data_IF_049979146773
#
_entry.id   IF_049979146773
#
_cell.length_a   1.000
_cell.length_b   1.000
_cell.length_c   1.000
_cell.angle_alpha   90.00
_cell.angle_beta   90.00
_cell.angle_gamma   90.00
#
_symmetry.space_group_name_H-M   'P 1'
#
loop_
_entity.id
_entity.type
_entity.pdbx_description
1 polymer ?
#
# COMPACT_ATOMS: atom_id res chain seq x y z
N UNK A 1 -11.24 -11.41 -1.09
CA UNK A 1 -10.16 -10.73 -1.46
C UNK A 1 -8.56 -10.66 0.03
N UNK A 2 -7.72 -10.82 -0.46
CA UNK A 2 -6.26 -10.93 0.60
C UNK A 2 -5.33 -9.88 0.01
N UNK A 3 -4.88 -9.25 1.13
CA UNK A 3 -2.98 -8.54 1.29
C UNK A 3 -2.29 -9.40 1.56
N UNK A 4 -0.95 -9.07 0.69
CA UNK A 4 0.23 -9.63 0.86
C UNK A 4 1.72 -8.74 0.78
N UNK A 5 2.33 -9.08 1.37
CA UNK A 5 3.62 -8.38 1.23
C UNK A 5 4.50 -9.02 0.53
N UNK A 6 5.47 -8.92 -1.02
CA UNK A 6 6.52 -9.47 -1.57
C UNK A 6 7.79 -8.69 -1.48
N UNK A 7 9.17 -9.55 -0.86
CA UNK A 7 10.04 -8.72 -1.71
C UNK A 7 10.00 -8.50 -3.02
N UNK A 8 11.43 -7.57 -3.36
CA UNK A 8 11.80 -6.90 -5.10
C UNK A 8 11.91 -8.12 -5.39
N UNK A 9 12.07 -9.80 -5.36
CA UNK A 9 11.73 -10.86 -6.39
C UNK A 9 10.75 -11.95 -6.20
N UNK A 10 9.60 -11.24 -5.28
CA UNK A 10 8.18 -11.16 -5.79
C UNK A 10 8.24 -12.56 -4.65
N UNK A 11 8.48 -12.73 -3.79
CA UNK A 11 8.93 -13.73 -2.35
C UNK A 11 7.63 -13.67 -1.32
N UNK A 12 7.01 -13.95 -1.24
CA UNK A 12 5.96 -13.48 -0.19
C UNK A 12 6.66 -13.66 1.30
N UNK A 13 6.40 -13.00 2.04
CA UNK A 13 6.93 -12.12 3.94
C UNK A 13 5.66 -12.83 4.20
N UNK A 14 5.70 -13.10 5.37
CA UNK A 14 4.99 -13.56 6.20
C UNK A 14 4.56 -12.33 7.19
N UNK A 15 3.93 -12.80 8.03
CA UNK A 15 3.23 -11.16 8.87
C UNK A 15 4.78 -11.61 9.66
N UNK A 16 4.84 -9.77 10.35
CA UNK A 16 6.58 -9.81 10.91
C UNK A 16 7.64 -10.33 10.65
N UNK A 17 7.37 -10.70 9.38
CA UNK A 17 9.04 -10.85 8.94
C UNK A 17 9.88 -9.61 8.83
N UNK A 18 11.25 -9.74 9.52
CA UNK A 18 12.07 -8.91 9.07
C UNK A 18 12.65 -8.11 8.41
N UNK A 19 12.07 -6.62 7.74
CA UNK A 19 12.35 -6.15 6.79
C UNK A 19 13.91 -4.73 6.91
N UNK A 20 14.20 -4.50 5.85
CA UNK A 20 15.65 -3.32 5.86
C UNK A 20 14.61 -2.20 5.87
N UNK A 21 15.24 -0.93 6.36
CA UNK A 21 14.79 0.42 6.02
C UNK A 21 15.08 0.69 4.54
N UNK A 22 14.59 0.90 3.72
CA UNK A 22 14.55 1.42 2.39
C UNK A 22 15.09 0.09 1.08
N UNK A 23 14.36 -1.11 2.05
CA UNK A 23 14.00 -2.05 1.31
C UNK A 23 13.02 -1.79 0.18
N UNK A 24 12.86 -2.20 -1.29
CA UNK A 24 12.32 -2.58 -1.95
C UNK A 24 11.45 -3.71 -1.33
N UNK A 25 9.68 -3.11 -1.47
CA UNK A 25 8.62 -4.74 -1.20
C UNK A 25 7.59 -3.73 -2.30
N UNK A 26 6.74 -5.14 -2.27
CA UNK A 26 5.37 -4.66 -3.21
C UNK A 26 4.05 -5.15 -2.25
N UNK A 27 3.85 -3.90 -2.00
CA UNK A 27 2.19 -4.66 -1.06
C UNK A 27 1.27 -5.08 -2.41
N UNK A 28 0.65 -6.58 -2.50
CA UNK A 28 -0.36 -7.28 -3.54
C UNK A 28 -1.44 -7.22 -2.65
N UNK A 29 -2.58 -7.04 -3.40
CA UNK A 29 -4.04 -7.20 -3.20
C UNK A 29 -4.57 -7.84 -4.47
N UNK A 30 -5.13 -9.03 -3.73
CA UNK A 30 -5.25 -10.42 -5.14
C UNK A 30 -7.05 -10.85 -4.49
N UNK A 31 -7.27 -10.91 -5.69
CA UNK A 31 -9.20 -11.50 -5.40
C UNK A 31 -9.13 -12.04 -6.79
N UNK A 32 -10.91 -12.61 -7.19
CA UNK A 32 -11.45 -12.73 -8.14
C UNK A 32 -11.30 -11.72 -8.90
N UNK A 33 -11.44 -12.35 -10.65
CA UNK A 33 -11.25 -11.63 -12.15
C UNK A 33 -12.80 -11.30 -11.97
N UNK A 34 -12.89 -10.57 -13.16
CA UNK A 34 -14.04 -9.98 -13.59
C UNK A 34 -14.49 -8.87 -12.93
N UNK A 35 -13.43 -8.29 -12.09
CA UNK A 35 -13.01 -6.62 -10.93
C UNK A 35 -12.29 -6.36 -11.50
N UNK A 36 -12.07 -5.27 -11.35
CA UNK A 36 -11.59 -3.53 -11.07
C UNK A 36 -10.98 -3.24 -9.93
N UNK A 37 -9.80 -3.73 -9.13
CA UNK A 37 -9.70 -2.96 -7.93
C UNK A 37 -9.09 -1.76 -7.98
N UNK A 38 -9.51 -0.66 -7.35
CA UNK A 38 -8.83 0.68 -6.91
C UNK A 38 -8.05 0.99 -5.40
N UNK A 39 -7.08 1.12 -5.21
CA UNK A 39 -6.88 1.42 -4.36
C UNK A 39 -7.55 3.15 -4.04
N UNK A 40 -8.19 3.18 -2.81
CA UNK A 40 -8.87 4.83 -2.68
C UNK A 40 -7.85 5.40 -1.29
N UNK A 41 -7.16 4.33 -0.67
CA UNK A 41 -6.33 4.75 0.77
C UNK A 41 -5.43 4.03 1.32
N UNK A 42 -4.84 4.19 1.16
CA UNK A 42 -3.68 3.22 2.35
C UNK A 42 -3.21 4.29 3.48
N UNK A 43 -3.03 3.42 4.44
CA UNK A 43 -2.42 4.60 5.57
C UNK A 43 -1.31 3.27 6.38
N UNK A 44 -0.42 4.01 6.61
CA UNK A 44 1.00 3.22 7.40
C UNK A 44 0.59 3.85 9.37
N UNK A 45 0.70 2.99 10.21
CA UNK A 45 0.37 3.42 11.40
C UNK A 45 1.84 2.81 12.25
N UNK A 46 2.18 3.95 13.06
CA UNK A 46 3.14 3.65 14.45
C UNK A 46 2.42 1.97 15.09
N UNK A 47 3.28 0.51 14.91
CA UNK A 47 2.96 -0.41 15.43
C UNK A 47 1.33 -1.00 14.79
N UNK A 48 0.06 -1.34 15.86
CA UNK A 48 -0.99 -2.33 15.30
C UNK A 48 -2.21 -1.63 14.99
N UNK A 49 -2.05 -0.85 16.14
CA UNK A 49 -3.34 -0.25 17.28
C UNK A 49 -3.47 1.20 17.03
N UNK A 50 -2.11 2.26 17.21
CA UNK A 50 -1.86 3.98 17.15
C UNK A 50 -1.85 4.32 16.42
N UNK A 51 -3.32 5.15 16.24
CA UNK A 51 -3.43 5.70 15.15
C UNK A 51 -3.11 7.39 15.18
N UNK A 52 -2.34 7.68 16.42
CA UNK A 52 -2.31 8.65 16.49
C UNK A 52 -0.53 9.18 15.80
N UNK A 53 0.43 8.07 15.42
CA UNK A 53 1.17 8.14 14.48
C UNK A 53 0.72 7.40 12.92
N UNK A 54 0.29 8.46 12.27
CA UNK A 54 0.00 8.06 11.01
C UNK A 54 0.46 8.62 10.18
N UNK A 55 0.75 7.82 8.79
CA UNK A 55 1.31 8.34 7.95
C UNK A 55 0.28 8.19 6.80
N UNK A 56 -0.26 8.74 5.73
CA UNK A 56 -1.32 8.91 4.68
C UNK A 56 -0.17 8.45 3.07
N UNK A 57 -0.15 7.07 2.60
CA UNK A 57 0.25 6.70 1.71
C UNK A 57 -0.27 6.76 -0.14
N UNK A 58 -1.70 6.57 0.70
CA UNK A 58 -2.47 7.01 -0.51
C UNK A 58 -3.87 7.91 -0.02
N UNK A 59 -3.87 8.91 -0.72
CA UNK A 59 -5.33 9.41 -0.51
C UNK A 59 -6.00 9.93 -2.12
N UNK A 60 -7.43 9.17 -1.96
CA UNK A 60 -8.12 8.73 -3.32
C UNK A 60 -7.31 8.16 -4.26
N UNK A 61 -6.77 7.73 -4.02
CA UNK A 61 -6.06 6.77 -5.05
C UNK A 61 -4.73 7.44 -5.68
N UNK A 62 -4.66 8.75 -5.20
CA UNK A 62 -3.48 9.09 -5.30
C UNK A 62 -1.95 9.35 -4.20
N UNK A 63 -0.99 9.33 -4.64
CA UNK A 63 0.42 8.98 -3.73
C UNK A 63 0.88 10.28 -3.05
N UNK A 64 0.78 9.81 -2.23
CA UNK A 64 1.31 10.99 -1.01
C UNK A 64 2.56 11.39 -0.74
N UNK A 65 3.32 10.16 -0.61
CA UNK A 65 4.70 10.22 -0.42
C UNK A 65 5.83 9.28 -1.47
N UNK A 66 5.68 9.94 -2.23
CA UNK A 66 6.57 9.13 -3.56
C UNK A 66 7.85 8.77 -3.13
N UNK A 67 8.22 9.14 -2.25
CA UNK A 67 9.92 8.26 -1.94
C UNK A 67 9.34 7.27 -1.26
N UNK A 68 8.01 6.51 -0.43
CA UNK A 68 7.63 5.75 0.06
C UNK A 68 6.74 4.58 -0.76
N UNK A 69 6.30 5.11 -1.64
CA UNK A 69 5.14 4.68 -2.24
C UNK A 69 5.19 5.21 -4.16
N UNK A 70 5.71 4.34 -4.72
CA UNK A 70 6.02 4.83 -5.96
C UNK A 70 5.39 4.59 -7.17
N UNK A 71 4.60 3.51 -7.25
CA UNK A 71 3.88 2.78 -8.44
C UNK A 71 2.73 2.05 -8.03
N UNK A 72 1.32 2.24 -9.17
CA UNK A 72 0.84 1.38 -8.98
C UNK A 72 0.19 0.66 -10.48
N UNK A 73 0.29 -0.93 -10.41
CA UNK A 73 0.04 -1.53 -11.23
C UNK A 73 -1.15 -2.34 -11.47
N UNK A 74 -2.26 -2.37 -11.88
CA UNK A 74 -3.43 -3.07 -11.41
C UNK A 74 -3.32 -4.04 -13.17
N UNK A 75 -3.22 -5.37 -12.66
CA UNK A 75 -3.50 -6.58 -13.47
C UNK A 75 -4.83 -7.60 -13.42
N UNK A 76 -5.68 -6.77 -14.74
CA UNK A 76 -6.75 -7.52 -14.48
C UNK A 76 -6.60 -8.83 -15.64
N UNK A 77 -7.33 -9.94 -14.68
CA UNK A 77 -7.88 -11.37 -15.86
C UNK A 77 -9.11 -11.46 -15.52
N UNK A 78 -9.88 -12.07 -16.18
CA UNK A 78 -11.04 -13.08 -15.71
C UNK A 78 -11.16 -13.92 -14.55
N UNK A 79 -9.59 -14.66 -14.48
CA UNK A 79 -9.92 -15.49 -13.06
C UNK A 79 -9.54 -14.68 -12.17
N UNK A 80 -8.59 -13.35 -12.29
CA UNK A 80 -8.00 -13.09 -11.34
C UNK A 80 -7.60 -11.37 -11.65
N UNK A 81 -7.82 -10.94 -10.14
CA UNK A 81 -7.25 -9.53 -10.10
C UNK A 81 -6.66 -9.01 -9.37
N UNK A 82 -5.18 -8.23 -9.75
CA UNK A 82 -4.21 -7.53 -8.69
C UNK A 82 -3.98 -6.38 -8.61
N UNK A 83 -4.08 -6.00 -7.83
CA UNK A 83 -3.62 -4.51 -7.34
C UNK A 83 -1.66 -4.67 -6.50
N UNK A 84 -1.12 -4.18 -7.78
CA UNK A 84 0.27 -4.19 -6.71
C UNK A 84 0.56 -2.70 -6.80
N UNK A 85 1.03 -2.39 -5.50
CA UNK A 85 2.12 -1.28 -4.81
C UNK A 85 3.67 -1.49 -4.34
N UNK A 86 4.29 -0.71 -5.18
CA UNK A 86 6.28 -0.47 -4.79
C UNK A 86 6.19 0.11 -3.93
N UNK A 87 6.80 -0.05 -2.36
CA UNK A 87 6.83 0.60 -1.28
C UNK A 87 8.17 0.33 -0.89
N UNK A 88 8.98 1.54 -0.18
CA UNK A 88 10.11 1.30 0.20
C UNK A 88 10.08 1.09 1.55
N UNK A 89 10.25 0.47 2.65
CA UNK A 89 10.27 -0.39 3.82
C UNK A 89 10.92 1.27 4.82
N UNK A 90 9.86 1.50 5.43
CA UNK A 90 10.16 2.65 6.69
C UNK A 90 10.04 2.40 7.79
N UNK A 91 10.30 2.38 8.75
CA UNK A 91 10.22 2.75 10.26
C UNK A 91 9.51 4.15 10.76
N UNK A 92 9.21 3.87 12.01
CA UNK A 92 8.48 5.46 12.99
C UNK A 92 9.58 5.54 13.97
N UNK A 93 9.82 6.88 14.62
CA UNK A 93 10.55 6.79 15.68
C UNK A 93 10.87 6.08 16.68
N UNK A 94 9.50 5.88 17.31
CA UNK A 94 9.69 4.88 18.55
C UNK A 94 9.36 3.70 18.38
N UNK A 95 9.10 2.91 16.78
CA UNK A 95 9.04 1.71 16.89
C UNK A 95 9.60 1.25 15.42
N UNK A 96 9.84 -0.21 15.49
CA UNK A 96 10.38 -1.09 14.07
C UNK A 96 8.81 -1.47 13.86
N UNK A 97 8.28 -1.36 14.56
CA UNK A 97 6.57 -2.34 13.81
C UNK A 97 5.79 -1.38 13.20
N UNK A 98 5.79 -1.71 11.94
CA UNK A 98 4.57 -0.76 10.54
C UNK A 98 3.54 -1.76 10.53
N UNK A 99 2.65 -1.17 10.53
CA UNK A 99 0.87 -1.08 10.25
C UNK A 99 0.19 -1.11 8.78
N UNK A 100 0.21 -1.42 8.29
CA UNK A 100 0.01 -0.76 6.74
C UNK A 100 -1.70 -1.07 6.14
N UNK A 101 -2.62 -0.52 6.55
CA UNK A 101 -3.97 -0.54 5.99
C UNK A 101 -4.54 -0.07 4.58
N UNK A 102 -5.24 -0.89 3.90
CA UNK A 102 -5.47 0.11 2.58
C UNK A 102 -7.05 -0.51 2.57
N UNK A 103 -7.98 0.72 1.97
CA UNK A 103 -9.01 0.75 1.66
C UNK A 103 -9.41 0.86 0.49
N UNK A 104 -9.55 -0.43 -0.55
CA UNK A 104 -10.06 -0.86 -1.93
C UNK A 104 -11.57 -0.52 -2.37
N UNK A 105 -11.48 -0.10 -3.48
CA UNK A 105 -12.42 0.21 -3.85
C UNK A 105 -12.77 -1.14 -4.97
N UNK A 106 -13.81 -1.78 -5.10
CA UNK A 106 -14.00 -3.26 -5.74
C UNK A 106 -15.04 -3.17 -7.42
N UNK A 107 -14.96 -2.57 -8.39
CA UNK A 107 -16.08 -3.00 -9.31
C UNK A 107 -16.08 -3.68 -10.06
N UNK A 108 -17.03 -4.39 -10.58
CA UNK A 108 -16.94 -5.30 -11.97
C UNK A 108 -16.62 -4.20 -13.16
N UNK A 109 -16.24 -4.83 -14.12
CA UNK A 109 -15.29 -4.54 -15.34
C UNK A 109 -16.48 -4.38 -16.28
N UNK A 110 -17.93 -4.62 -16.46
CA UNK A 110 -18.65 -4.57 -17.59
C UNK A 110 -19.29 -2.98 -17.54
N UNK A 111 -19.36 -2.39 -16.30
CA UNK A 111 -20.15 -1.76 -15.81
C UNK A 111 -20.31 0.05 -16.03
N UNK A 112 -18.52 0.59 -16.25
CA UNK A 112 -18.27 1.77 -16.39
C UNK A 112 -18.59 2.76 -15.54
N UNK A 113 -18.36 1.70 -14.11
CA UNK A 113 -19.21 2.29 -12.71
C UNK A 113 -17.82 2.59 -11.49
N UNK A 114 -16.96 2.33 -12.06
CA UNK A 114 -16.15 2.82 -11.21
C UNK A 114 -15.39 3.89 -11.55
N UNK A 115 -15.60 4.79 -10.68
CA UNK A 115 -15.63 6.47 -11.14
C UNK A 115 -14.33 7.12 -11.02
N UNK A 116 -13.35 6.39 -10.94
CA UNK A 116 -11.91 6.31 -10.48
C UNK A 116 -10.66 6.46 -11.27
N UNK A 117 -10.48 7.48 -11.75
CA UNK A 117 -9.24 7.57 -12.82
C UNK A 117 -8.08 7.68 -11.33
N UNK A 118 -7.18 7.00 -11.64
CA UNK A 118 -5.68 6.90 -10.94
C UNK A 118 -5.17 8.10 -11.76
N UNK A 119 -5.10 9.39 -11.48
CA UNK A 119 -3.85 10.36 -12.22
C UNK A 119 -2.58 9.67 -12.51
N UNK A 120 -2.44 9.53 -14.19
CA UNK A 120 -1.23 8.43 -14.26
C UNK A 120 -0.50 9.75 -14.23
N UNK A 121 1.05 8.75 -13.57
CA UNK A 121 2.08 9.22 -13.27
C UNK A 121 2.84 10.13 -13.75
N UNK A 122 2.64 11.64 -13.99
CA UNK A 122 2.90 11.87 -15.11
C UNK A 122 2.53 13.71 -15.65
N UNK A 123 2.88 14.17 -14.52
CA UNK A 123 2.82 15.96 -14.25
C UNK A 123 2.15 16.41 -12.55
N UNK A 124 3.77 16.88 -11.95
CA UNK A 124 3.61 17.56 -11.22
C UNK A 124 2.70 18.95 -11.59
N UNK A 125 1.26 18.56 -11.65
CA UNK A 125 0.43 19.68 -11.41
C UNK A 125 -0.50 19.59 -10.18
N UNK A 126 -0.31 20.45 -9.15
CA UNK A 126 -0.99 20.52 -8.03
C UNK A 126 -2.35 21.22 -8.78
N UNK A 127 -3.18 20.33 -9.44
CA UNK A 127 -4.53 20.16 -9.38
C UNK A 127 -5.36 20.06 -8.79
N UNK A 128 -5.84 20.20 -6.99
CA UNK A 128 -6.43 19.50 -6.66
C UNK A 128 -8.09 19.49 -7.55
N UNK A 129 -7.91 17.96 -7.95
CA UNK A 129 -9.04 17.83 -8.63
C UNK A 129 -10.38 17.31 -7.38
N UNK A 130 -11.27 18.17 -7.25
CA UNK A 130 -12.21 18.41 -6.39
C UNK A 130 -13.41 16.78 -6.92
N UNK A 131 -13.17 15.80 -6.71
CA UNK A 131 -13.54 14.80 -7.06
C UNK A 131 -15.16 14.88 -6.51
N UNK A 132 -15.53 15.74 -7.21
CA UNK A 132 -17.03 15.34 -6.27
C UNK A 132 -17.33 13.95 -6.59
N UNK A 133 -17.95 13.01 -5.44
CA UNK A 133 -18.65 11.68 -5.10
C UNK A 133 -19.71 12.29 -6.20
N UNK A 134 -19.85 11.53 -7.74
CA UNK A 134 -21.51 11.42 -8.41
C UNK A 134 -22.24 10.38 -7.11
N UNK A 135 -23.02 11.62 -6.67
CA UNK A 135 -24.41 10.30 -5.90
C UNK A 135 -25.03 9.97 -7.14
N UNK A 136 -25.57 9.07 -6.76
CA UNK A 136 -26.88 8.40 -7.44
C UNK A 136 -26.15 7.16 -8.55
N UNK A 137 -26.31 5.77 -8.42
CA UNK A 137 -27.68 4.83 -8.48
C UNK A 137 -26.90 3.03 -8.47
N UNK A 138 -27.54 2.67 -7.16
CA UNK A 138 -27.18 1.27 -6.83
C UNK A 138 -25.45 1.23 -6.59
N UNK A 139 -25.25 0.55 -5.10
CA UNK A 139 -24.16 0.16 -4.55
C UNK A 139 -23.36 -1.05 -5.70
N UNK A 140 -22.94 -0.89 -6.73
CA UNK A 140 -22.35 -1.99 -7.87
C UNK A 140 -20.97 -2.23 -7.35
N UNK A 141 -20.60 -1.17 -6.53
CA UNK A 141 -18.78 -1.08 -5.88
C UNK A 141 -18.86 -1.23 -4.54
N UNK A 142 -18.39 -2.19 -3.74
CA UNK A 142 -17.99 -2.59 -2.09
C UNK A 142 -16.35 -2.35 -2.09
N UNK A 143 -16.36 -1.74 -0.32
CA UNK A 143 -15.47 -1.40 0.22
C UNK A 143 -14.42 -2.73 0.30
N UNK A 144 -13.31 -2.80 0.26
CA UNK A 144 -12.43 -3.95 1.20
C UNK A 144 -12.08 -3.06 2.11
N UNK A 145 -11.48 -3.33 3.28
CA UNK A 145 -10.16 -3.18 4.13
C UNK A 145 -9.83 -4.01 4.63
N UNK A 146 -8.37 -4.06 4.46
CA UNK A 146 -7.40 -5.07 4.88
C UNK A 146 -5.73 -4.39 5.20
N UNK A 147 -5.08 -5.69 5.89
CA UNK A 147 -4.22 -4.69 6.67
C UNK A 147 -3.02 -5.70 6.99
N UNK A 148 -1.39 -4.98 6.76
CA UNK A 148 -0.52 -5.85 6.65
C UNK A 148 0.61 -5.58 8.08
N UNK A 149 1.33 -6.21 8.98
CA UNK A 149 2.22 -5.74 10.07
C UNK A 149 3.50 -6.46 9.30
N UNK A 150 4.84 -5.78 9.25
CA UNK A 150 5.73 -5.69 9.52
C UNK A 150 6.68 -5.02 10.44
N UNK A 151 7.89 -5.94 10.89
CA UNK A 151 9.24 -5.53 11.52
C UNK A 151 10.14 -4.89 10.81
N UNK A 152 10.85 -3.53 10.99
CA UNK A 152 11.55 -3.14 10.44
C UNK A 152 12.97 -2.80 11.21
N UNK A 153 13.48 -3.69 10.84
CA UNK A 153 15.20 -3.48 11.25
C UNK A 153 15.91 -2.20 10.07
N UNK A 154 16.83 -1.21 11.62
CA UNK A 154 17.93 -0.59 10.87
C UNK A 154 19.25 -1.34 11.28
N UNK A 155 19.64 -1.50 9.17
CA UNK A 155 21.50 -1.73 9.53
C UNK A 155 22.14 -0.66 9.95
N UNK A 156 21.81 0.57 10.87
CA UNK A 156 22.54 1.11 11.60
C UNK A 156 23.39 0.86 13.13
N UNK A 157 22.73 -0.46 12.64
CA UNK A 157 23.40 -1.19 14.56
C UNK A 157 25.03 -1.92 14.14
N UNK A 158 25.48 -1.04 13.29
CA UNK A 158 27.54 -1.54 13.01
C UNK A 158 27.70 -0.87 13.75
N UNK A 159 27.93 -1.12 15.62
CA UNK A 159 28.25 -1.28 16.54
C UNK A 159 29.68 -2.40 16.55
N UNK A 160 30.73 -1.52 15.91
CA UNK A 160 31.68 -2.49 15.63
C UNK A 160 31.66 -2.89 17.35
N UNK A 161 31.46 -4.33 17.30
CA UNK A 161 32.40 -4.57 18.87
C UNK A 161 33.52 -4.79 18.30
N UNK A 162 34.36 -3.92 18.66
CA UNK A 162 36.15 -3.74 18.35
C UNK A 162 35.90 -4.61 20.03
N UNK A 163 36.28 -6.21 19.69
CA UNK A 163 36.80 -6.74 20.64
C UNK A 163 38.40 -6.48 20.77
N UNK A 164 38.54 -5.22 21.73
CA UNK A 164 39.84 -4.68 22.21
C UNK A 164 39.90 -4.91 23.57
N UNK A 165 40.15 -6.00 24.47
CA UNK A 165 40.77 -6.67 25.38
C UNK A 165 40.97 -8.10 25.62
N UNK A 166 41.80 -8.62 26.15
CA UNK A 166 43.27 -7.77 26.53
C UNK A 166 44.12 -9.49 27.00
#
# INVERSE_FOLDING_TARGET
MTMKVTDKGDKELESNSPVIIGQELHLIIQGNGGFTFLARSCMATEGTTNRAHSKSLIVNGTTQDPAVITNFSNNRGQNHTELKASLYAFHFVNTNIVSISCSITVCQDDDNSCPFQIPSNGTRRKRSALIQPQTNTLEKSFRVIDSYTMLVENTDDSVKSDATTG
#
